data_IF_957703016267
#
_entry.id   IF_957703016267
#
_cell.length_a   1.000
_cell.length_b   1.000
_cell.length_c   1.000
_cell.angle_alpha   90.00
_cell.angle_beta   90.00
_cell.angle_gamma   90.00
#
_symmetry.space_group_name_H-M   'P 1'
#
loop_
_entity.id
_entity.type
_entity.pdbx_description
1 polymer ?
#
# COMPACT_ATOMS: atom_id res chain seq x y z
N UNK A 1 -0.04 -37.88 -9.34
CA UNK A 1 0.75 -37.80 -9.66
C UNK A 1 1.28 -36.13 -9.79
N UNK A 2 1.39 -35.20 -9.33
CA UNK A 2 2.57 -35.27 -8.33
C UNK A 2 2.36 -34.85 -7.06
N UNK A 3 3.05 -34.90 -6.03
CA UNK A 3 2.54 -34.29 -4.83
C UNK A 3 3.74 -34.86 -4.04
N UNK A 4 4.87 -34.70 -4.31
CA UNK A 4 5.85 -34.19 -3.37
C UNK A 4 5.78 -32.83 -2.42
N UNK A 5 5.20 -33.00 -1.43
CA UNK A 5 5.31 -32.20 -0.48
C UNK A 5 6.84 -32.54 0.38
N UNK A 6 7.88 -31.21 0.26
CA UNK A 6 8.86 -31.01 0.46
C UNK A 6 8.56 -31.41 1.93
N UNK A 7 9.24 -32.56 2.57
CA UNK A 7 9.69 -32.77 3.67
C UNK A 7 10.63 -31.80 4.50
N UNK A 8 10.44 -30.15 4.79
CA UNK A 8 11.56 -29.54 5.68
C UNK A 8 12.11 -29.36 7.05
N UNK A 9 12.69 -29.62 6.98
CA UNK A 9 13.85 -29.50 8.11
C UNK A 9 13.60 -28.34 9.03
N UNK A 10 13.22 -28.85 10.34
CA UNK A 10 13.15 -27.27 11.54
C UNK A 10 14.34 -25.97 11.02
N UNK A 11 15.16 -26.33 10.37
CA UNK A 11 16.06 -25.22 10.13
C UNK A 11 16.37 -24.80 9.32
N UNK A 12 15.34 -25.65 7.84
CA UNK A 12 15.36 -25.64 6.90
C UNK A 12 13.47 -24.23 6.72
N UNK A 13 13.02 -24.25 7.59
CA UNK A 13 11.91 -24.10 7.62
C UNK A 13 11.92 -22.86 8.66
N UNK A 14 13.03 -22.40 9.67
CA UNK A 14 13.26 -21.54 9.78
C UNK A 14 13.88 -20.48 8.96
N UNK A 15 14.85 -20.61 8.41
CA UNK A 15 15.67 -20.10 7.22
C UNK A 15 14.54 -19.74 6.18
N UNK A 16 13.81 -20.92 5.68
CA UNK A 16 12.87 -19.88 4.68
C UNK A 16 11.91 -18.57 5.18
N UNK A 17 11.12 -18.94 6.66
CA UNK A 17 10.33 -18.04 7.40
C UNK A 17 11.32 -16.87 7.87
N UNK A 18 12.54 -16.96 7.64
CA UNK A 18 13.08 -15.55 7.55
C UNK A 18 13.42 -14.71 6.01
N UNK A 19 13.60 -15.68 5.25
CA UNK A 19 13.75 -15.00 3.93
C UNK A 19 12.36 -14.86 3.83
N UNK A 20 11.36 -15.22 3.87
CA UNK A 20 9.64 -14.49 3.63
C UNK A 20 9.60 -13.39 4.18
N UNK A 21 10.16 -13.24 5.80
CA UNK A 21 10.30 -11.68 6.27
C UNK A 21 11.05 -10.75 5.75
N UNK A 22 11.93 -11.20 5.42
CA UNK A 22 12.99 -9.94 4.85
C UNK A 22 12.37 -9.44 3.21
N UNK A 23 11.71 -10.64 2.48
CA UNK A 23 11.30 -10.48 1.27
C UNK A 23 9.73 -9.42 1.96
N UNK A 24 9.28 -9.82 2.50
CA UNK A 24 7.85 -9.19 3.08
C UNK A 24 8.45 -7.51 3.42
N UNK A 25 9.62 -7.55 4.50
CA UNK A 25 10.43 -5.93 4.78
C UNK A 25 11.07 -5.54 3.42
N UNK A 26 11.40 -6.11 2.59
CA UNK A 26 11.92 -5.50 1.26
C UNK A 26 10.35 -4.95 0.40
N UNK A 27 9.72 -5.62 0.52
CA UNK A 27 8.45 -5.30 -0.52
C UNK A 27 7.30 -4.31 0.15
N UNK A 28 7.50 -3.96 1.66
CA UNK A 28 6.24 -3.34 2.88
C UNK A 28 7.41 -2.57 4.02
N UNK A 29 8.14 -1.42 3.26
CA UNK A 29 9.32 -0.96 3.99
C UNK A 29 8.56 0.01 5.20
N UNK A 30 6.92 0.28 5.36
CA UNK A 30 6.49 1.40 5.79
C UNK A 30 5.62 0.58 6.78
N UNK A 31 5.34 1.49 8.29
CA UNK A 31 4.43 0.64 9.22
C UNK A 31 3.31 1.00 8.76
N UNK A 32 2.51 0.48 9.01
CA UNK A 32 1.17 0.09 8.33
C UNK A 32 0.01 0.35 9.62
N UNK A 33 0.14 0.43 10.47
CA UNK A 33 -0.99 0.66 11.76
C UNK A 33 -1.64 2.17 11.80
N UNK A 34 -1.47 3.07 10.96
CA UNK A 34 -2.15 4.26 10.89
C UNK A 34 -3.05 4.25 9.72
N UNK A 35 -4.18 4.52 9.74
CA UNK A 35 -4.97 4.69 8.30
C UNK A 35 -4.86 6.19 8.27
N UNK A 36 -5.24 6.59 6.93
CA UNK A 36 -4.68 8.21 6.03
C UNK A 36 -6.53 8.61 6.25
N UNK A 37 -7.29 8.36 6.78
CA UNK A 37 -8.75 8.61 6.60
C UNK A 37 -8.70 9.86 7.72
N UNK A 38 -8.53 9.67 8.74
CA UNK A 38 -8.47 10.49 10.01
C UNK A 38 -7.55 11.69 9.25
N UNK A 39 -6.89 11.87 8.64
CA UNK A 39 -5.63 12.87 8.12
C UNK A 39 -6.15 13.42 6.70
N UNK A 40 -7.27 13.39 6.46
CA UNK A 40 -8.62 13.86 5.20
C UNK A 40 -8.01 13.94 3.96
N UNK A 41 -7.80 14.94 2.97
CA UNK A 41 -7.35 14.85 1.19
C UNK A 41 -5.96 14.66 1.83
N UNK A 42 -4.93 13.84 1.66
CA UNK A 42 -3.93 14.19 0.88
C UNK A 42 -3.54 13.84 -0.42
N UNK A 43 -2.15 13.90 -0.91
CA UNK A 43 -1.36 12.97 -1.91
C UNK A 43 -0.91 11.74 -1.62
N UNK A 44 -1.28 10.46 -1.53
CA UNK A 44 -0.82 9.42 -1.09
C UNK A 44 -1.07 8.13 -2.30
N UNK A 45 -0.15 7.15 -1.71
CA UNK A 45 -0.19 5.79 -2.20
C UNK A 45 -1.68 5.16 -1.85
N UNK A 46 -2.12 4.78 -3.24
CA UNK A 46 -3.63 4.51 -3.09
C UNK A 46 -3.69 2.48 -3.77
N UNK A 47 -4.64 1.72 -3.19
CA UNK A 47 -5.42 0.81 -4.15
C UNK A 47 -6.34 0.68 -4.14
N UNK A 48 -7.16 0.49 -5.02
CA UNK A 48 -8.36 0.14 -5.47
C UNK A 48 -8.70 -1.57 -5.31
N UNK A 49 -9.82 -1.57 -3.97
CA UNK A 49 -10.26 -2.87 -3.88
C UNK A 49 -11.08 -3.83 -5.00
N UNK A 50 -11.12 -4.43 -5.73
CA UNK A 50 -11.75 -5.02 -6.42
C UNK A 50 -12.89 -6.01 -6.10
N UNK A 51 -12.67 -6.48 -5.24
CA UNK A 51 -13.13 -7.55 -4.14
C UNK A 51 -14.42 -6.72 -3.47
N UNK A 52 -13.97 -5.58 -3.12
CA UNK A 52 -14.94 -4.27 -2.15
C UNK A 52 -16.10 -3.99 -3.53
N UNK A 53 -14.97 -3.43 -4.49
CA UNK A 53 -15.89 -2.92 -5.51
C UNK A 53 -17.03 -3.64 -6.28
N UNK A 54 -16.80 -4.91 -6.24
CA UNK A 54 -18.01 -5.59 -6.56
C UNK A 54 -19.04 -6.33 -5.20
N UNK A 55 -18.66 -6.26 -4.26
CA UNK A 55 -19.20 -6.48 -3.15
C UNK A 55 -20.57 -5.31 -2.62
N UNK A 56 -19.63 -3.62 -2.97
CA UNK A 56 -20.52 -2.80 -2.36
C UNK A 56 -20.71 -1.93 -3.95
N UNK A 57 -20.87 -2.40 -5.44
CA UNK A 57 -20.99 -1.84 -6.41
C UNK A 57 -20.96 -0.40 -6.46
N UNK A 58 -18.98 0.02 -5.75
CA UNK A 58 -18.54 1.39 -5.41
C UNK A 58 -17.41 1.17 -5.93
N UNK A 59 -16.68 2.22 -6.48
CA UNK A 59 -15.43 2.54 -6.67
C UNK A 59 -15.32 2.86 -5.27
N UNK A 60 -13.74 2.32 -5.23
CA UNK A 60 -12.88 2.57 -3.33
C UNK A 60 -11.68 2.95 -3.99
N UNK A 61 -10.92 3.68 -3.26
CA UNK A 61 -9.38 3.65 -2.62
C UNK A 61 -8.85 3.69 -1.55
N UNK A 62 -8.31 2.67 -0.67
CA UNK A 62 -7.87 2.29 0.57
C UNK A 62 -6.00 3.26 0.41
N UNK A 63 -5.77 3.62 1.31
CA UNK A 63 -4.52 3.92 1.85
C UNK A 63 -3.65 2.44 2.34
N UNK A 64 -2.22 2.83 1.46
CA UNK A 64 -1.39 1.54 2.36
C UNK A 64 -1.58 0.63 3.90
N UNK A 65 -1.72 1.64 4.85
CA UNK A 65 -1.84 0.59 5.87
C UNK A 65 -3.02 -0.25 5.75
N UNK A 66 -4.55 0.15 5.09
CA UNK A 66 -5.56 -0.34 4.88
C UNK A 66 -5.04 -1.50 3.59
N UNK A 67 -4.61 -1.40 2.85
CA UNK A 67 -4.39 -2.57 1.88
C UNK A 67 -3.55 -3.68 2.48
N UNK A 68 -2.95 -3.23 3.44
CA UNK A 68 -2.26 -4.66 4.29
C UNK A 68 -3.47 -5.08 5.48
N UNK A 69 -3.36 -4.15 6.64
CA UNK A 69 -4.24 -4.52 7.53
C UNK A 69 -5.48 -4.79 7.28
N UNK A 70 -6.41 -4.56 6.43
CA UNK A 70 -7.68 -5.01 6.21
C UNK A 70 -8.09 -5.42 5.06
N UNK A 71 -7.18 -5.62 3.78
CA UNK A 71 -7.69 -6.18 2.76
C UNK A 71 -6.35 -6.95 2.19
N UNK A 72 -5.46 -7.02 2.64
CA UNK A 72 -4.76 -8.28 2.45
C UNK A 72 -5.04 -9.64 1.65
N UNK A 73 -6.42 -9.67 2.28
CA UNK A 73 -7.16 -11.02 1.12
C UNK A 73 -7.39 -10.77 -0.04
N UNK A 74 -7.74 -9.41 -0.03
CA UNK A 74 -8.56 -8.95 -1.25
C UNK A 74 -7.71 -9.01 -2.50
N UNK A 75 -8.45 -9.17 -3.79
CA UNK A 75 -7.61 -8.25 -5.42
C UNK A 75 -7.63 -6.51 -5.07
N UNK A 76 -6.39 -6.77 -5.13
CA UNK A 76 -6.14 -5.24 -5.13
C UNK A 76 -5.11 -4.46 -6.43
N UNK A 77 -5.65 -3.50 -7.00
CA UNK A 77 -4.96 -2.93 -7.71
C UNK A 77 -3.95 -1.79 -7.36
N UNK A 78 -2.78 -1.46 -7.33
CA UNK A 78 -1.85 -0.57 -7.14
C UNK A 78 -2.59 0.74 -8.19
N UNK A 79 -2.63 1.90 -7.46
CA UNK A 79 -2.75 3.46 -8.02
C UNK A 79 -1.90 4.42 -8.31
N UNK A 80 -0.50 3.99 -7.18
CA UNK A 80 0.50 4.69 -7.01
C UNK A 80 -0.06 6.18 -6.41
N UNK A 81 0.67 7.19 -6.95
CA UNK A 81 0.40 8.54 -5.88
C UNK A 81 -1.16 9.27 -6.47
N UNK A 82 -1.76 8.93 -5.80
CA UNK A 82 -3.14 10.33 -6.16
C UNK A 82 -3.24 10.99 -5.33
N UNK A 83 -3.58 12.02 -5.73
CA UNK A 83 -3.49 13.39 -4.89
C UNK A 83 -5.31 14.00 -4.56
N UNK A 84 -5.42 14.50 -3.63
CA UNK A 84 -6.60 15.18 -2.86
C UNK A 84 -7.45 14.30 -2.55
N UNK A 85 -7.11 12.76 -1.89
CA UNK A 85 -7.98 11.87 -2.15
C UNK A 85 -8.01 10.82 -0.40
N UNK A 86 -9.04 10.35 0.38
CA UNK A 86 -9.11 10.50 1.36
C UNK A 86 -9.47 8.92 1.49
N UNK A 87 -8.57 8.07 2.54
CA UNK A 87 -9.03 6.71 2.42
C UNK A 87 -10.32 5.85 2.28
N UNK A 88 -10.82 5.26 2.09
CA UNK A 88 -12.82 4.54 1.80
C UNK A 88 -12.54 3.75 2.48
N UNK A 89 -11.53 2.92 3.07
CA UNK A 89 -11.68 2.00 4.02
C UNK A 89 -12.63 2.27 5.38
N UNK A 90 -13.36 1.07 5.35
CA UNK A 90 -14.54 1.53 6.40
C UNK A 90 -15.50 2.65 6.31
N UNK A 91 -15.80 2.76 4.89
CA UNK A 91 -16.69 3.44 4.66
C UNK A 91 -17.81 2.94 3.78
N UNK A 92 -19.02 3.16 3.03
CA UNK A 92 -20.24 2.29 2.57
C UNK A 92 -19.78 2.24 1.11
N UNK A 93 -18.15 2.73 0.76
CA UNK A 93 -17.47 2.41 -0.05
C UNK A 93 -16.68 0.91 -0.50
N UNK A 94 -16.67 0.19 0.42
CA UNK A 94 -15.48 -0.97 0.86
C UNK A 94 -16.51 -1.94 1.91
N UNK A 95 -17.95 -1.82 1.98
CA UNK A 95 -18.68 -2.54 2.48
C UNK A 95 -19.14 -2.37 4.18
N UNK A 96 -20.04 -1.86 4.29
CA UNK A 96 -20.11 -1.41 5.91
C UNK A 96 -19.41 -1.80 6.77
N UNK A 97 -18.31 -2.71 6.63
CA UNK A 97 -17.63 -3.07 7.76
C UNK A 97 -16.59 -2.01 8.31
N UNK A 98 -16.21 -2.01 9.74
CA UNK A 98 -15.61 -1.06 10.43
C UNK A 98 -13.72 -1.18 9.87
N UNK A 99 -12.54 -0.34 9.71
CA UNK A 99 -11.58 -0.50 9.85
C UNK A 99 -11.08 -0.95 10.82
N UNK A 100 -10.39 -2.13 10.38
CA UNK A 100 -9.49 -2.75 11.87
C UNK A 100 -8.89 -1.48 12.30
N UNK A 101 -7.99 -0.82 11.98
CA UNK A 101 -6.93 0.01 12.55
C UNK A 101 -7.80 0.95 13.13
N UNK A 102 -8.84 1.70 12.36
CA UNK A 102 -9.34 3.04 13.12
C UNK A 102 -10.44 2.29 14.35
N UNK A 103 -11.08 0.90 14.27
CA UNK A 103 -11.90 0.47 14.79
C UNK A 103 -13.43 1.13 15.01
N UNK A 104 -13.61 1.63 13.60
CA UNK A 104 -14.94 2.40 13.39
C UNK A 104 -15.55 2.62 11.56
N UNK A 105 -15.95 3.51 11.73
CA UNK A 105 -17.16 3.58 10.68
C UNK A 105 -16.73 4.80 10.32
N UNK A 106 -16.55 4.92 9.04
CA UNK A 106 -16.56 6.32 8.30
C UNK A 106 -17.49 6.80 7.27
N UNK A 107 -17.31 7.93 7.13
CA UNK A 107 -18.49 8.41 5.99
C UNK A 107 -17.76 8.60 4.96
N UNK A 108 -18.46 9.05 3.82
CA UNK A 108 -17.89 8.92 2.52
C UNK A 108 -16.69 9.95 2.16
N UNK A 109 -15.75 10.47 1.70
CA UNK A 109 -15.36 11.31 1.70
C UNK A 109 -15.81 12.20 0.51
N UNK A 110 -16.57 13.26 0.09
CA UNK A 110 -17.56 13.74 -0.96
C UNK A 110 -16.67 14.26 -2.08
N UNK A 111 -15.60 14.82 -1.84
CA UNK A 111 -14.53 15.01 -2.96
C UNK A 111 -13.53 14.12 -3.52
N UNK A 112 -13.30 12.80 -3.35
CA UNK A 112 -12.81 11.90 -3.80
C UNK A 112 -13.12 11.85 -5.07
N UNK A 113 -12.11 11.42 -6.48
CA UNK A 113 -12.73 11.75 -7.59
C UNK A 113 -12.14 10.47 -7.93
N UNK A 114 -12.75 9.67 -8.87
CA UNK A 114 -12.44 8.42 -9.24
C UNK A 114 -12.28 8.40 -10.95
N UNK A 115 -11.35 7.67 -11.20
CA UNK A 115 -11.35 7.48 -12.84
C UNK A 115 -11.36 5.86 -13.27
N UNK A 116 -10.90 5.48 -14.27
CA UNK A 116 -11.11 3.95 -14.65
C UNK A 116 -9.81 3.38 -14.08
N UNK A 117 -8.85 3.77 -13.37
CA UNK A 117 -8.11 3.06 -12.74
C UNK A 117 -8.56 2.29 -11.30
N UNK A 118 -9.22 3.26 -10.97
CA UNK A 118 -10.04 2.54 -9.59
C UNK A 118 -11.08 1.13 -10.25
N UNK A 119 -10.88 0.70 -11.32
CA UNK A 119 -11.14 -0.57 -11.96
C UNK A 119 -10.38 -1.25 -12.43
N UNK A 120 -9.01 -0.75 -12.01
CA UNK A 120 -8.07 -1.71 -12.34
C UNK A 120 -7.75 -1.34 -14.25
N UNK A 121 -8.58 -0.31 -14.81
CA UNK A 121 -7.79 -0.27 -16.26
C UNK A 121 -7.41 1.17 -16.51
N UNK A 122 -6.13 1.22 -17.80
CA UNK A 122 -5.16 2.48 -17.42
C UNK A 122 -5.32 2.62 -18.71
N UNK A 123 -4.80 3.90 -18.87
CA UNK A 123 -4.43 4.26 -20.68
C UNK A 123 -5.50 4.67 -21.36
N UNK A 124 -5.56 5.55 -22.30
CA UNK A 124 -6.71 6.06 -23.34
C UNK A 124 -6.88 4.57 -24.05
N UNK A 125 -6.01 3.69 -23.77
CA UNK A 125 -6.76 1.61 -24.52
C UNK A 125 -7.85 1.31 -23.49
N UNK A 126 -7.47 1.63 -22.23
CA UNK A 126 -8.64 1.25 -21.39
C UNK A 126 -8.87 -0.19 -21.19
N UNK A 127 -7.09 -0.73 -21.15
CA UNK A 127 -6.85 -2.07 -20.67
C UNK A 127 -6.99 -2.38 -19.44
N UNK A 128 -7.20 -3.73 -19.29
CA UNK A 128 -6.68 -4.16 -17.59
C UNK A 128 -5.57 -4.14 -17.42
N UNK A 129 -4.96 -3.48 -16.50
CA UNK A 129 -3.46 -2.92 -16.32
C UNK A 129 -3.25 -4.66 -15.19
N UNK A 130 -2.17 -5.81 -15.49
CA UNK A 130 -1.29 -6.59 -14.84
C UNK A 130 -0.04 -6.36 -14.75
N UNK A 131 0.66 -6.60 -13.66
CA UNK A 131 2.07 -5.86 -13.87
C UNK A 131 3.05 -7.04 -14.47
N UNK A 132 2.67 -8.03 -14.24
CA UNK A 132 3.62 -9.46 -14.65
C UNK A 132 3.30 -9.53 -16.37
N UNK A 133 1.91 -8.44 -17.11
CA UNK A 133 2.22 -8.74 -18.48
C UNK A 133 2.42 -7.81 -19.00
N UNK A 134 2.10 -6.68 -18.58
CA UNK A 134 2.25 -5.03 -19.01
C UNK A 134 4.44 -5.19 -19.81
N UNK A 135 4.14 -4.61 -20.97
CA UNK A 135 5.49 -4.47 -21.51
C UNK A 135 5.72 -3.26 -21.85
N UNK A 136 7.01 -2.36 -21.78
CA UNK A 136 7.02 -1.17 -21.57
C UNK A 136 6.70 0.08 -20.71
N UNK A 137 7.32 1.06 -21.10
CA UNK A 137 7.38 2.39 -19.72
C UNK A 137 5.85 3.11 -19.80
N UNK A 138 5.23 3.06 -18.60
CA UNK A 138 4.07 3.73 -18.30
C UNK A 138 4.77 5.14 -17.80
N UNK A 139 3.89 6.07 -18.17
CA UNK A 139 4.11 7.53 -17.96
C UNK A 139 2.53 8.15 -17.00
N UNK A 140 2.71 8.42 -15.95
CA UNK A 140 1.67 9.26 -15.57
C UNK A 140 1.81 10.80 -15.94
N UNK A 141 0.27 10.87 -16.23
CA UNK A 141 -0.35 12.46 -16.70
C UNK A 141 -0.17 12.98 -15.47
N UNK A 142 0.74 14.22 -15.34
CA UNK A 142 0.86 15.06 -13.87
C UNK A 142 -1.09 15.69 -13.85
N UNK A 143 -1.87 16.11 -14.78
CA UNK A 143 -3.06 16.96 -14.78
C UNK A 143 -4.48 15.93 -14.45
N UNK A 144 -4.25 14.80 -14.83
CA UNK A 144 -5.23 13.70 -14.54
C UNK A 144 -4.97 12.49 -13.26
N UNK A 145 -3.42 12.32 -13.18
CA UNK A 145 -2.54 11.03 -12.42
C UNK A 145 -3.14 9.55 -13.58
N UNK A 146 -3.49 9.96 -14.59
CA UNK A 146 -4.19 8.18 -15.18
C UNK A 146 -2.62 8.14 -15.38
N UNK A 147 -2.63 6.76 -15.79
CA UNK A 147 -1.24 6.12 -16.36
C UNK A 147 -1.01 6.09 -18.17
N UNK A 148 -0.39 6.23 -19.08
CA UNK A 148 -0.21 6.07 -19.61
C UNK A 148 0.77 5.68 -20.77
N UNK A 149 0.73 4.35 -21.42
CA UNK A 149 1.67 3.17 -21.97
C UNK A 149 2.34 4.25 -23.25
N UNK A 150 3.66 4.16 -22.83
CA UNK A 150 4.63 4.81 -24.55
C UNK A 150 4.24 4.82 -25.51
N UNK A 151 3.39 3.54 -26.42
CA UNK A 151 2.72 3.41 -27.44
C UNK A 151 1.99 4.13 -27.45
N UNK A 152 1.37 4.79 -26.71
CA UNK A 152 -0.23 5.36 -26.86
C UNK A 152 -0.14 6.36 -26.82
N UNK A 153 1.15 6.65 -26.31
CA UNK A 153 1.27 8.09 -25.78
C UNK A 153 2.16 8.86 -27.37
N UNK A 154 2.46 8.05 -27.53
CA UNK A 154 3.45 8.31 -29.28
C UNK A 154 2.18 7.84 -30.40
N UNK A 155 1.63 7.36 -30.19
CA UNK A 155 0.22 7.15 -31.23
C UNK A 155 -0.85 8.37 -30.70
N UNK A 156 -1.37 9.52 -29.93
CA UNK A 156 -1.48 10.49 -29.62
C UNK A 156 -0.90 11.62 -29.76
N UNK A 157 0.75 11.03 -29.86
CA UNK A 157 1.57 12.07 -30.58
C UNK A 157 1.78 11.56 -32.15
N UNK A 158 0.88 12.01 -32.59
CA UNK A 158 0.48 12.41 -34.15
C UNK A 158 1.79 10.63 -34.76
N UNK A 159 2.05 9.85 -34.10
CA UNK A 159 3.09 8.63 -34.52
C UNK A 159 4.61 9.22 -34.16
N UNK A 160 4.82 10.49 -33.33
CA UNK A 160 6.33 10.63 -33.08
C UNK A 160 6.74 10.05 -31.95
N UNK A 161 7.89 9.50 -32.07
CA UNK A 161 8.53 8.59 -31.18
C UNK A 161 8.46 10.14 -29.73
N UNK A 162 8.46 9.20 -28.44
CA UNK A 162 8.97 10.22 -27.16
C UNK A 162 10.29 10.43 -27.27
N UNK A 163 10.23 11.96 -26.63
CA UNK A 163 11.32 12.69 -26.50
C UNK A 163 12.22 11.15 -25.77
N UNK A 164 13.76 12.05 -25.74
CA UNK A 164 14.82 11.45 -25.19
C UNK A 164 14.18 11.52 -23.34
N UNK A 165 14.73 10.12 -22.77
CA UNK A 165 13.61 9.64 -21.20
C UNK A 165 14.54 10.49 -20.61
N UNK A 166 15.87 11.14 -20.44
CA UNK A 166 16.19 12.43 -19.43
C UNK A 166 16.24 13.70 -20.29
N UNK A 167 15.04 14.24 -20.85
CA UNK A 167 14.73 15.64 -21.56
C UNK A 167 14.28 15.85 -20.96
N UNK A 168 12.70 15.15 -20.50
CA UNK A 168 11.62 15.22 -19.61
C UNK A 168 11.26 14.52 -18.29
N UNK A 169 10.74 15.30 -17.34
CA UNK A 169 10.46 14.94 -16.08
C UNK A 169 9.04 14.57 -15.84
N UNK A 170 7.82 15.31 -16.60
CA UNK A 170 6.88 14.88 -16.19
C UNK A 170 5.74 14.81 -17.70
N UNK A 171 4.70 14.52 -18.38
CA UNK A 171 3.92 14.47 -18.97
C UNK A 171 2.32 15.11 -19.23
N UNK A 172 1.95 15.28 -19.48
CA UNK A 172 0.18 16.07 -19.63
C UNK A 172 0.14 15.36 -20.90
N UNK A 173 -1.15 14.30 -20.47
CA UNK A 173 -1.72 13.55 -21.80
C UNK A 173 -2.39 14.39 -22.67
N UNK A 174 -2.89 14.23 -23.78
CA UNK A 174 -3.74 14.58 -25.25
C UNK A 174 -4.92 15.42 -24.37
N UNK A 175 -5.77 14.60 -23.57
CA UNK A 175 -7.54 15.20 -23.26
C UNK A 175 -7.13 16.10 -21.87
N UNK A 176 -6.30 16.11 -21.37
CA UNK A 176 -5.61 17.30 -20.25
C UNK A 176 -5.27 18.53 -21.54
N UNK A 177 -4.24 18.08 -22.29
CA UNK A 177 -3.88 19.70 -23.18
C UNK A 177 -5.06 19.68 -24.24
N UNK A 178 -6.26 19.25 -24.74
CA UNK A 178 -7.11 19.51 -25.33
C UNK A 178 -7.86 20.72 -24.49
N UNK A 179 -7.88 20.12 -22.69
CA UNK A 179 -8.69 20.68 -22.11
C UNK A 179 -8.39 22.10 -21.56
N UNK A 180 -7.20 22.15 -21.21
CA UNK A 180 -6.80 23.52 -21.05
C UNK A 180 -5.73 24.47 -22.04
N UNK A 181 -5.79 23.70 -23.40
CA UNK A 181 -5.43 24.21 -24.68
C UNK A 181 -5.07 26.31 -24.59
N UNK A 182 -6.06 26.21 -24.17
CA UNK A 182 -5.90 27.96 -23.68
C UNK A 182 -5.44 28.56 -23.01
N UNK A 183 -4.44 27.81 -21.99
CA UNK A 183 -3.81 28.16 -20.78
C UNK A 183 -2.57 27.51 -20.78
N UNK A 184 -2.08 26.70 -21.22
CA UNK A 184 -1.33 25.32 -21.32
C UNK A 184 -0.54 25.60 -23.08
N UNK A 185 -1.13 26.00 -23.75
CA UNK A 185 -0.21 26.06 -25.17
C UNK A 185 -0.45 27.45 -25.61
N UNK A 186 -1.10 28.55 -24.99
CA UNK A 186 -1.20 29.84 -25.88
C UNK A 186 -1.02 30.77 -24.85
N UNK A 187 0.62 31.05 -24.90
CA UNK A 187 1.22 32.27 -24.27
C UNK A 187 1.09 33.41 -24.69
N UNK A 188 0.39 33.94 -26.11
CA UNK A 188 -0.41 34.46 -26.50
C UNK A 188 -1.24 35.07 -25.86
N UNK A 189 -1.94 34.46 -25.76
CA UNK A 189 -3.38 34.98 -25.05
C UNK A 189 -4.66 34.91 -26.32
N UNK A 190 -4.66 34.43 -27.32
CA UNK A 190 -5.25 34.09 -28.42
C UNK A 190 -6.46 33.41 -28.29
N UNK A 191 -7.53 33.95 -27.83
CA UNK A 191 -8.89 32.87 -27.84
C UNK A 191 -9.89 32.96 -28.95
N UNK A 192 -10.23 31.75 -28.85
CA UNK A 192 -9.96 30.53 -29.11
C UNK A 192 -8.85 29.95 -29.29
N UNK A 193 -8.07 29.58 -28.78
CA UNK A 193 -6.58 28.68 -29.25
C UNK A 193 -7.19 27.93 -30.62
N UNK A 194 -6.30 28.53 -31.68
CA UNK A 194 -6.49 28.05 -33.13
C UNK A 194 -5.32 26.93 -33.70
N UNK A 195 -4.67 25.99 -32.82
CA UNK A 195 -3.30 25.28 -33.56
C UNK A 195 -3.72 23.90 -33.00
N UNK A 196 -4.71 23.33 -33.61
CA UNK A 196 -4.78 21.99 -33.32
C UNK A 196 -4.36 20.88 -33.38
N UNK A 197 -3.37 21.50 -34.10
CA UNK A 197 -1.89 20.05 -34.59
C UNK A 197 -1.05 20.52 -33.54
N UNK A 198 -1.07 21.27 -32.38
CA UNK A 198 -0.18 21.33 -31.46
C UNK A 198 -1.03 20.80 -29.91
N UNK A 199 -2.38 20.03 -30.71
CA UNK A 199 -3.06 19.05 -29.02
C UNK A 199 -2.75 18.13 -29.47
N UNK A 200 -1.62 17.74 -28.76
CA UNK A 200 -0.61 16.65 -28.29
C UNK A 200 0.05 16.08 -27.37
N UNK A 201 0.43 15.16 -26.47
CA UNK A 201 0.98 14.86 -25.07
C UNK A 201 2.17 16.35 -25.27
N UNK A 202 1.99 16.92 -23.83
CA UNK A 202 3.22 17.96 -23.76
C UNK A 202 4.43 16.93 -22.42
N UNK A 203 5.33 17.03 -23.00
CA UNK A 203 6.35 16.27 -22.34
C UNK A 203 7.17 17.51 -21.73
N UNK A 204 7.23 17.46 -20.20
CA UNK A 204 7.81 18.96 -19.48
C UNK A 204 9.07 18.66 -18.94
N UNK A 205 10.31 19.30 -19.26
CA UNK A 205 11.28 19.16 -18.41
C UNK A 205 11.30 20.17 -17.01
N UNK A 206 12.47 19.69 -16.28
CA UNK A 206 12.49 20.47 -15.05
C UNK A 206 11.87 22.17 -14.18
N UNK A 207 12.13 22.81 -15.81
CA UNK A 207 11.94 24.12 -15.76
C UNK A 207 11.29 24.48 -16.25
N UNK A 208 9.87 23.95 -16.55
CA UNK A 208 9.02 24.20 -17.50
C UNK A 208 8.20 25.16 -16.93
N UNK A 209 7.86 25.21 -15.26
CA UNK A 209 7.29 26.16 -14.63
C UNK A 209 7.82 27.90 -15.26
N UNK A 210 8.77 28.09 -15.50
CA UNK A 210 9.50 29.43 -16.00
C UNK A 210 8.78 30.01 -17.05
N UNK A 211 8.65 28.90 -17.93
CA UNK A 211 7.71 28.84 -19.21
C UNK A 211 6.66 29.32 -19.27
N UNK A 212 5.55 28.52 -18.12
CA UNK A 212 4.24 29.43 -18.14
C UNK A 212 3.85 30.54 -18.25
N UNK A 213 2.81 31.12 -18.74
CA UNK A 213 2.32 32.37 -18.99
C UNK A 213 1.88 32.79 -17.45
N UNK A 214 2.10 33.94 -17.05
CA UNK A 214 2.24 34.62 -15.59
C UNK A 214 0.97 34.95 -15.34
N UNK A 215 0.00 35.75 -16.30
CA UNK A 215 -0.87 36.52 -16.22
C UNK A 215 -1.76 36.06 -15.63
N UNK A 216 -2.41 37.32 -14.94
CA UNK A 216 -3.87 37.04 -13.75
C UNK A 216 -4.59 35.93 -14.23
N UNK A 217 -5.40 36.20 -15.65
CA UNK A 217 -6.15 34.88 -16.12
C UNK A 217 -5.64 33.53 -15.76
N UNK A 218 -4.64 33.58 -17.15
CA UNK A 218 -3.90 32.40 -16.65
C UNK A 218 -3.70 31.07 -15.11
N UNK A 219 -2.74 32.33 -14.44
CA UNK A 219 -2.80 32.07 -12.80
C UNK A 219 -4.11 31.57 -11.39
N UNK A 220 -5.19 32.35 -12.25
CA UNK A 220 -6.29 31.93 -11.69
C UNK A 220 -6.66 30.85 -12.08
N UNK A 221 -6.52 30.04 -13.30
CA UNK A 221 -7.12 29.33 -13.71
C UNK A 221 -6.14 27.57 -13.35
N UNK A 222 -5.15 28.30 -13.11
CA UNK A 222 -3.86 26.96 -12.63
C UNK A 222 -4.22 27.01 -11.45
N UNK A 223 -4.39 27.92 -10.08
CA UNK A 223 -5.24 27.77 -8.87
C UNK A 223 -6.15 26.95 -8.31
N UNK A 224 -7.19 27.25 -9.74
CA UNK A 224 -7.97 26.17 -9.36
C UNK A 224 -8.20 25.40 -10.02
N UNK A 225 -7.97 24.86 -11.28
CA UNK A 225 -8.09 23.62 -11.81
C UNK A 225 -6.34 22.66 -12.04
N UNK A 226 -5.05 23.26 -11.72
CA UNK A 226 -4.09 22.98 -12.35
C UNK A 226 -3.08 22.94 -11.40
N UNK A 227 -3.38 23.40 -10.04
CA UNK A 227 -2.60 23.63 -8.64
C UNK A 227 -0.62 23.37 -8.47
N UNK A 228 -0.97 21.81 -9.45
CA UNK A 228 0.44 21.00 -9.59
C UNK A 228 1.31 21.58 -10.64
N UNK A 229 0.81 22.65 -11.19
CA UNK A 229 1.65 23.65 -12.25
C UNK A 229 2.41 24.32 -11.80
N UNK A 230 2.04 25.31 -10.16
CA UNK A 230 2.65 26.09 -9.68
C UNK A 230 3.32 25.78 -8.93
N UNK A 231 3.00 24.88 -7.94
CA UNK A 231 3.99 24.09 -6.93
C UNK A 231 3.86 22.44 -6.68
N UNK A 232 4.74 22.06 -6.30
CA UNK A 232 4.80 20.06 -6.21
C UNK A 232 3.83 20.85 -5.03
N UNK A 233 2.87 19.48 -4.91
CA UNK A 233 2.39 18.64 -3.96
C UNK A 233 3.22 17.42 -3.16
N UNK A 234 3.51 17.47 -1.81
CA UNK A 234 3.99 17.19 -0.99
C UNK A 234 3.72 15.75 -1.19
N UNK A 235 4.00 14.33 -0.90
CA UNK A 235 3.78 13.01 -0.98
C UNK A 235 3.42 12.91 0.47
N UNK A 236 2.26 11.98 0.66
CA UNK A 236 2.15 11.68 2.71
C UNK A 236 3.31 10.38 2.33
N UNK A 237 3.92 9.75 3.01
CA UNK A 237 4.45 8.85 2.94
C UNK A 237 4.02 8.29 4.38
N UNK A 238 4.23 6.88 4.60
CA UNK A 238 4.20 6.56 5.85
C UNK A 238 5.35 6.47 6.56
N UNK A 239 5.48 6.89 8.37
CA UNK A 239 6.58 6.46 8.85
C UNK A 239 7.39 4.89 8.35
N UNK A 240 8.49 5.02 7.96
CA UNK A 240 9.51 4.39 7.96
C UNK A 240 9.26 3.14 9.23
N UNK A 241 9.46 1.67 9.35
CA UNK A 241 9.39 0.79 10.41
C UNK A 241 10.91 1.11 11.13
N UNK A 242 11.34 1.75 12.17
CA UNK A 242 12.48 1.89 12.78
C UNK A 242 13.01 0.74 13.67
N UNK A 243 12.23 -0.16 13.62
CA UNK A 243 12.32 -1.54 14.20
C UNK A 243 12.90 -1.94 13.03
N UNK A 244 13.19 -2.03 12.31
CA UNK A 244 13.69 -2.46 10.92
C UNK A 244 15.69 -2.42 11.27
N UNK A 245 15.87 -1.25 12.35
CA UNK A 245 17.12 -1.12 11.83
C UNK A 245 17.93 -2.46 13.26
N UNK A 246 17.25 -2.71 13.74
CA UNK A 246 18.24 -3.52 14.91
C UNK A 246 18.64 -4.92 14.99
N UNK A 247 17.40 -5.57 13.70
CA UNK A 247 17.78 -7.04 13.35
C UNK A 247 18.81 -7.62 12.86
N UNK A 248 19.14 -6.20 11.46
CA UNK A 248 20.09 -7.06 10.75
C UNK A 248 21.71 -6.73 11.72
N UNK A 249 21.82 -5.79 12.80
CA UNK A 249 23.13 -6.10 13.02
C UNK A 249 22.96 -7.12 14.78
N UNK A 250 22.27 -7.98 15.30
CA UNK A 250 22.67 -8.87 15.97
C UNK A 250 23.18 -9.83 15.38
N UNK A 251 24.76 -10.00 15.57
CA UNK A 251 25.53 -10.63 15.72
C UNK A 251 25.23 -12.17 15.92
N UNK A 252 25.99 -12.85 14.84
CA UNK A 252 26.02 -14.13 15.35
C UNK A 252 26.73 -14.41 16.43
N UNK A 253 26.05 -14.94 17.69
CA UNK A 253 27.00 -15.95 18.80
C UNK A 253 26.06 -15.58 20.05
N UNK A 254 25.68 -17.18 20.03
CA UNK A 254 24.99 -17.44 21.56
C UNK A 254 23.53 -17.88 22.34
N UNK A 255 22.43 -18.03 21.24
CA UNK A 255 21.25 -18.45 21.90
C UNK A 255 21.19 -19.59 21.12
N UNK A 256 21.21 -20.37 21.47
CA UNK A 256 20.78 -21.64 20.20
C UNK A 256 20.58 -23.14 21.17
N UNK A 257 20.17 -22.74 22.28
CA UNK A 257 19.92 -24.19 23.39
C UNK A 257 18.45 -23.96 23.76
N UNK A 258 17.95 -22.84 23.78
CA UNK A 258 16.51 -22.66 24.31
C UNK A 258 15.58 -22.45 23.52
N UNK A 259 15.44 -22.00 22.36
CA UNK A 259 14.43 -22.07 21.24
C UNK A 259 13.76 -23.48 20.59
N UNK A 260 14.80 -24.37 20.55
CA UNK A 260 14.43 -25.59 20.04
C UNK A 260 12.90 -26.30 20.80
N UNK A 261 13.77 -26.44 22.03
CA UNK A 261 12.40 -26.84 23.26
C UNK A 261 11.25 -26.43 23.47
N UNK A 262 10.64 -25.14 22.38
CA UNK A 262 9.80 -24.44 23.12
C UNK A 262 8.48 -25.33 21.78
N UNK A 263 9.16 -25.21 20.73
CA UNK A 263 8.56 -25.37 19.18
C UNK A 263 7.81 -26.61 18.71
N UNK A 264 8.18 -27.71 19.37
CA UNK A 264 7.71 -28.96 19.86
C UNK A 264 5.91 -28.89 19.91
N UNK A 265 6.06 -28.35 20.93
CA UNK A 265 4.24 -28.38 21.70
C UNK A 265 4.10 -26.97 20.42
N UNK A 266 4.18 -26.10 19.69
CA UNK A 266 3.79 -24.88 19.15
C UNK A 266 3.28 -25.46 17.54
N UNK A 267 3.72 -26.66 16.91
CA UNK A 267 3.45 -27.14 15.72
C UNK A 267 1.70 -27.43 15.73
N UNK A 268 1.24 -27.73 16.76
CA UNK A 268 0.10 -27.87 16.96
C UNK A 268 -0.93 -26.93 17.07
N UNK A 269 -0.51 -25.93 17.45
CA UNK A 269 -1.47 -24.31 18.20
C UNK A 269 -1.46 -23.75 16.37
N UNK A 270 -0.11 -23.89 15.66
CA UNK A 270 0.14 -22.90 14.79
C UNK A 270 -0.73 -23.80 13.35
N UNK A 271 -0.50 -25.24 13.24
CA UNK A 271 -1.80 -25.78 12.36
C UNK A 271 -3.08 -25.40 12.40
N UNK A 272 -3.44 -24.68 13.69
CA UNK A 272 -4.87 -24.35 14.20
C UNK A 272 -5.04 -23.17 13.61
N UNK A 273 -3.99 -22.48 13.49
CA UNK A 273 -4.03 -20.69 13.17
C UNK A 273 -4.00 -20.63 11.64
N UNK A 274 -3.65 -21.84 11.20
CA UNK A 274 -3.35 -21.80 9.49
C UNK A 274 -4.88 -21.72 8.87
N UNK A 275 -5.66 -22.31 9.77
CA UNK A 275 -7.29 -22.71 9.38
C UNK A 275 -8.54 -21.52 9.81
N UNK A 276 -7.97 -20.23 10.29
CA UNK A 276 -8.47 -18.98 10.70
C UNK A 276 -8.34 -18.00 9.82
N UNK A 277 -9.38 -17.48 9.62
CA UNK A 277 -9.38 -16.05 8.69
C UNK A 277 -8.61 -14.84 9.14
N UNK A 278 -7.82 -14.55 8.47
CA UNK A 278 -6.38 -13.51 8.67
C UNK A 278 -6.49 -12.72 9.76
N UNK A 279 -7.59 -11.74 10.08
CA UNK A 279 -7.75 -11.10 11.00
C UNK A 279 -7.93 -11.54 12.32
N UNK A 280 -8.57 -12.69 12.98
CA UNK A 280 -7.93 -13.25 13.50
C UNK A 280 -6.71 -14.24 13.71
N UNK A 281 -6.38 -14.16 12.72
CA UNK A 281 -4.68 -14.41 13.35
C UNK A 281 -3.71 -13.79 13.40
N UNK A 282 -3.60 -12.10 13.20
CA UNK A 282 -3.10 -11.13 14.18
C UNK A 282 -3.12 -10.92 15.45
N UNK A 283 -4.59 -11.00 15.55
CA UNK A 283 -5.08 -10.82 17.20
C UNK A 283 -4.16 -12.07 17.89
N UNK A 284 -4.46 -13.16 17.23
CA UNK A 284 -3.88 -14.36 17.21
C UNK A 284 -2.15 -14.02 17.81
N UNK A 285 -1.40 -13.58 16.58
CA UNK A 285 -0.58 -13.26 17.06
C UNK A 285 0.24 -12.47 17.77
N UNK A 286 -0.91 -11.26 18.00
CA UNK A 286 -0.50 -10.52 19.68
C UNK A 286 -0.74 -11.17 20.70
N UNK A 287 -1.49 -12.01 20.85
CA UNK A 287 -2.03 -13.03 22.07
C UNK A 287 -0.81 -13.80 22.03
N UNK A 288 -0.46 -14.42 21.11
CA UNK A 288 0.66 -15.55 20.89
C UNK A 288 1.89 -14.33 21.77
N UNK A 289 2.78 -13.68 20.96
CA UNK A 289 3.40 -13.00 21.37
C UNK A 289 3.80 -12.58 22.90
N UNK A 290 2.32 -12.10 23.57
CA UNK A 290 2.31 -11.97 24.83
C UNK A 290 2.22 -12.96 25.83
N UNK A 291 1.75 -14.06 25.24
CA UNK A 291 1.67 -15.71 25.66
C UNK A 291 3.31 -15.86 25.93
N UNK A 292 3.70 -15.94 24.63
CA UNK A 292 5.52 -16.20 24.32
C UNK A 292 6.03 -15.26 26.03
N UNK A 293 5.94 -13.81 26.03
CA UNK A 293 6.92 -13.72 26.70
C UNK A 293 6.55 -13.82 28.05
N UNK A 294 5.00 -13.98 28.45
CA UNK A 294 4.84 -14.46 29.61
C UNK A 294 5.43 -15.66 30.12
N UNK A 295 5.09 -16.61 29.43
CA UNK A 295 5.79 -18.37 29.55
C UNK A 295 6.97 -18.07 29.86
N UNK A 296 8.25 -17.39 28.70
CA UNK A 296 9.32 -17.14 29.07
C UNK A 296 9.72 -16.50 29.82
N UNK A 297 8.89 -15.39 30.67
CA UNK A 297 9.17 -14.67 32.40
C UNK A 297 8.58 -15.84 33.34
N UNK A 298 8.02 -16.24 33.28
CA UNK A 298 7.46 -17.52 34.26
C UNK A 298 8.74 -18.76 34.23
N UNK A 299 9.55 -19.29 33.26
CA UNK A 299 10.36 -20.28 33.27
C UNK A 299 11.72 -19.55 33.45
N UNK A 300 12.17 -18.43 33.17
CA UNK A 300 13.02 -17.64 33.32
C UNK A 300 14.19 -17.75 35.17
N UNK A 301 13.23 -17.69 35.99
CA UNK A 301 13.33 -18.39 37.32
C UNK A 301 13.91 -19.96 37.43
N UNK A 302 13.39 -20.94 36.70
CA UNK A 302 13.44 -21.95 36.72
C UNK A 302 15.12 -22.09 35.79
N UNK A 303 14.91 -21.85 34.49
CA UNK A 303 16.14 -21.39 34.18
C UNK A 303 17.37 -21.30 34.93
N UNK A 304 17.59 -19.88 35.77
CA UNK A 304 18.52 -19.28 36.34
C UNK A 304 18.60 -20.12 37.59
N UNK A 305 17.83 -20.80 38.62
CA UNK A 305 17.94 -22.06 39.61
C UNK A 305 18.49 -23.12 39.40
N UNK A 306 18.65 -23.78 37.90
CA UNK A 306 18.86 -24.91 37.56
C UNK A 306 18.16 -25.71 38.32
N UNK A 307 16.42 -25.35 37.65
CA UNK A 307 15.41 -25.88 38.49
C UNK A 307 15.00 -26.78 37.45
N UNK A 308 14.27 -28.65 37.87
CA UNK A 308 13.40 -29.14 36.43
C UNK A 308 12.29 -28.38 36.78
N UNK A 309 11.70 -28.34 35.46
CA UNK A 309 10.17 -27.73 35.28
C UNK A 309 9.35 -28.99 34.58
N UNK A 310 8.55 -28.90 35.82
CA UNK A 310 7.27 -30.43 35.39
C UNK A 310 6.63 -30.38 34.86
N UNK A 311 5.52 -31.65 34.23
CA UNK A 311 4.32 -31.16 33.73
C UNK A 311 3.71 -30.31 34.48
N UNK A 312 3.43 -30.25 36.09
CA UNK A 312 2.50 -29.92 36.55
C UNK A 312 2.46 -28.11 36.86
N UNK A 313 4.25 -27.77 36.63
CA UNK A 313 4.38 -26.49 36.64
C UNK A 313 3.46 -25.55 35.21
N UNK A 314 4.07 -26.50 34.49
CA UNK A 314 3.33 -25.91 32.99
C UNK A 314 1.76 -25.92 32.66
N UNK A 315 1.07 -26.83 33.93
CA UNK A 315 -0.20 -27.26 33.80
C UNK A 315 -1.16 -25.94 34.29
N UNK A 316 0.29 -25.87 35.37
CA UNK A 316 -0.69 -24.58 36.89
C UNK A 316 -0.57 -23.44 35.88
N UNK A 317 0.05 -23.10 35.36
CA UNK A 317 0.40 -21.56 34.89
C UNK A 317 -0.82 -21.68 33.62
N UNK A 318 -0.65 -22.57 32.97
CA UNK A 318 -2.22 -22.33 32.11
C UNK A 318 -3.41 -22.27 32.73
N UNK A 319 -3.62 -23.23 33.77
CA UNK A 319 -5.15 -22.87 34.49
C UNK A 319 -5.24 -21.97 35.23
N UNK A 320 -4.21 -21.25 36.28
CA UNK A 320 -4.41 -19.86 36.75
C UNK A 320 -4.90 -18.96 35.52
N UNK A 321 -4.32 -18.91 34.71
CA UNK A 321 -5.14 -18.26 33.13
C UNK A 321 -6.59 -18.09 32.44
N UNK A 322 -6.78 -19.59 32.57
CA UNK A 322 -7.89 -19.68 32.15
C UNK A 322 -8.94 -19.97 33.21
N UNK A 323 -8.54 -19.30 35.03
CA UNK A 323 -9.35 -19.07 36.03
C UNK A 323 -9.43 -17.21 36.43
N UNK A 324 -8.27 -16.76 35.70
CA UNK A 324 -8.30 -15.00 35.87
C UNK A 324 -9.57 -14.67 34.28
N UNK A 325 -9.44 -15.03 33.36
CA UNK A 325 -10.06 -14.56 32.37
C UNK A 325 -11.64 -15.05 32.53
N UNK A 326 -12.25 -15.50 33.25
CA UNK A 326 -13.46 -15.69 33.58
C UNK A 326 -14.31 -14.82 34.50
N UNK A 327 -13.03 -14.14 35.85
CA UNK A 327 -13.86 -13.34 36.68
C UNK A 327 -14.14 -11.69 36.05
N UNK A 328 -13.73 -11.57 34.84
CA UNK A 328 -13.96 -10.09 34.23
C UNK A 328 -14.51 -9.83 33.27
N UNK A 329 -15.83 -10.62 33.20
CA UNK A 329 -16.82 -10.47 32.42
C UNK A 329 -17.86 -9.60 33.15
#
# INVERSE_FOLDING_TARGET
MDSTLEELTAEQYVERQRELEIEAREAYPYKFDECTYSKGYLKQTLYACLTCQREADSLNGVCYSCSISCHADHELVELFHKRHFQCDCGTSRTGHESCTIRKSKAERAPENQYNHNFQGRFCSCDTFYDPEQESGTMFQCILCEDWFHDRCLEASNQGKPLPDSESFEWVVCKDCVSKYKDCLLNPQHEFPYKKEELVVPQFLDEQFREHLCQCDPCMEIRKTQMPILIEDEPIYEQPEDSDMEDEADAGVEDMRSLDEIVSSTMQDVLHVLDRLPRVQAIEGVHAYNRLKNELTDFLLPFARENKVVTKEDISNFFLERLNSGKNGG
#
